data_IF_356143319671
#
_entry.id   IF_356143319671
#
_cell.length_a   1.000
_cell.length_b   1.000
_cell.length_c   1.000
_cell.angle_alpha   90.00
_cell.angle_beta   90.00
_cell.angle_gamma   90.00
#
_symmetry.space_group_name_H-M   'P 1'
#
loop_
_entity.id
_entity.type
_entity.pdbx_description
1 polymer ?
#
# COMPACT_ATOMS: atom_id res chain seq x y z
N UNK A 1 -6.82 9.01 -15.28
CA UNK A 1 -7.52 8.64 -14.69
C UNK A 1 -9.09 9.14 -14.73
N UNK A 2 -10.38 8.83 -14.11
CA UNK A 2 -11.33 9.21 -14.36
C UNK A 2 -11.12 10.31 -13.32
N UNK A 3 -11.69 11.35 -13.60
CA UNK A 3 -11.89 12.92 -12.43
C UNK A 3 -12.24 12.37 -11.11
N UNK A 4 -13.27 11.32 -10.97
CA UNK A 4 -13.82 10.87 -9.16
C UNK A 4 -12.49 10.22 -8.29
N UNK A 5 -11.59 9.58 -9.30
CA UNK A 5 -10.22 9.18 -8.37
C UNK A 5 -9.59 9.72 -7.97
N UNK A 6 -9.72 11.38 -8.23
CA UNK A 6 -8.69 12.68 -7.82
C UNK A 6 -9.19 13.31 -6.39
N UNK A 7 -8.03 13.09 -5.71
CA UNK A 7 -7.88 13.92 -4.01
C UNK A 7 -8.57 12.85 -3.51
N UNK A 8 -7.93 11.59 -3.41
CA UNK A 8 -8.80 10.50 -2.67
C UNK A 8 -7.81 9.43 -2.15
N UNK A 9 -8.19 8.81 -0.97
CA UNK A 9 -6.97 7.77 -0.15
C UNK A 9 -7.26 6.29 -1.23
N UNK A 10 -6.83 5.72 -1.62
CA UNK A 10 -6.75 4.56 -2.08
C UNK A 10 -5.83 3.34 -1.32
N UNK A 11 -6.71 2.11 -0.88
CA UNK A 11 -6.40 1.52 -0.13
C UNK A 11 -6.23 -0.13 -1.29
N UNK A 12 -4.93 -0.79 -0.83
CA UNK A 12 -4.68 -1.81 -2.03
C UNK A 12 -4.51 -2.69 -1.34
N UNK A 13 -5.01 -4.33 -1.12
CA UNK A 13 -4.38 -5.11 -0.48
C UNK A 13 -3.34 -5.98 -1.05
N UNK A 14 -2.14 -6.22 -0.01
CA UNK A 14 -0.70 -6.47 -0.88
C UNK A 14 -0.86 -7.82 -1.53
N UNK A 15 -1.86 -8.49 -1.54
CA UNK A 15 -1.74 -9.49 -2.71
C UNK A 15 -2.23 -9.29 -3.99
N UNK A 16 -2.93 -8.00 -3.96
CA UNK A 16 -3.56 -8.07 -5.44
C UNK A 16 -2.49 -6.72 -6.02
N UNK A 17 -1.80 -5.73 -5.01
CA UNK A 17 -0.86 -5.32 -5.59
C UNK A 17 -0.24 -5.39 -7.07
N UNK A 18 0.90 -6.11 -6.78
CA UNK A 18 1.02 -7.33 -8.51
C UNK A 18 0.63 -6.70 -9.20
N UNK A 19 -0.74 -6.94 -9.65
CA UNK A 19 -1.31 -7.38 -10.57
C UNK A 19 -2.09 -5.22 -11.38
N UNK A 20 -1.45 -4.71 -10.41
CA UNK A 20 -1.99 -3.43 -10.58
C UNK A 20 -0.93 -2.75 -12.03
N UNK A 21 -1.31 -2.49 -12.76
CA UNK A 21 -0.21 -2.13 -14.11
C UNK A 21 -0.11 -1.01 -13.79
N UNK A 22 1.31 -1.11 -13.58
CA UNK A 22 2.86 -0.08 -13.30
C UNK A 22 3.08 -0.52 -12.15
N UNK A 23 2.62 -1.42 -11.28
CA UNK A 23 3.40 -1.35 -9.58
C UNK A 23 4.68 -1.50 -9.55
N UNK A 24 5.29 -1.48 -8.82
CA UNK A 24 5.06 -0.08 -7.71
C UNK A 24 4.88 1.49 -8.37
N UNK A 25 6.46 1.88 -9.19
CA UNK A 25 6.46 2.61 -9.63
C UNK A 25 5.70 3.35 -10.51
N UNK A 26 5.15 3.65 -11.60
CA UNK A 26 4.11 4.23 -12.56
C UNK A 26 3.06 4.02 -11.93
N UNK A 27 2.29 3.12 -11.21
CA UNK A 27 1.03 3.39 -10.88
C UNK A 27 1.13 4.04 -9.69
N UNK A 28 1.89 4.35 -8.77
CA UNK A 28 2.40 5.09 -7.38
C UNK A 28 2.56 6.60 -8.36
N UNK A 29 3.50 7.01 -9.10
CA UNK A 29 3.71 8.03 -9.73
C UNK A 29 2.13 8.70 -10.50
N UNK A 30 1.38 7.89 -11.39
CA UNK A 30 0.10 8.10 -11.67
C UNK A 30 -1.36 8.52 -10.72
N UNK A 31 -0.92 7.98 -10.08
CA UNK A 31 -1.89 8.19 -8.38
C UNK A 31 -1.46 9.43 -7.69
N UNK A 32 -0.02 9.88 -7.87
CA UNK A 32 0.52 11.12 -7.24
C UNK A 32 -0.10 12.31 -8.09
N UNK A 33 -0.03 11.91 -9.41
CA UNK A 33 -0.40 13.09 -10.22
C UNK A 33 -1.61 13.51 -10.44
N UNK A 34 -2.81 12.15 -9.87
CA UNK A 34 -4.14 12.50 -9.25
C UNK A 34 -4.07 13.07 -7.85
N UNK A 35 -3.16 13.83 -7.68
CA UNK A 35 -3.25 13.63 -6.23
C UNK A 35 -3.75 12.69 -4.86
N UNK A 36 -3.69 11.47 -5.55
CA UNK A 36 -4.64 10.39 -4.23
C UNK A 36 -3.13 9.53 -3.69
N UNK A 37 -3.18 9.46 -2.92
CA UNK A 37 -2.70 8.94 -1.58
C UNK A 37 -2.95 7.53 -1.93
N UNK A 38 -2.08 7.04 -1.76
CA UNK A 38 -1.79 4.94 -1.64
C UNK A 38 -1.26 4.65 -0.51
N UNK A 39 -2.35 3.85 -0.04
CA UNK A 39 -1.64 2.45 1.23
C UNK A 39 -1.93 1.65 1.03
N UNK A 40 -0.64 0.93 1.14
CA UNK A 40 -1.56 -0.55 0.94
C UNK A 40 -1.48 -0.90 2.13
N UNK A 41 -2.46 -2.54 2.10
CA UNK A 41 -2.56 -2.87 4.06
C UNK A 41 -2.65 -4.61 3.82
N UNK A 42 -2.98 -4.96 4.51
CA UNK A 42 -2.63 -6.53 4.71
C UNK A 42 -3.26 -7.40 4.10
N UNK A 43 -3.06 -9.34 3.76
CA UNK A 43 -3.40 -9.64 1.82
C UNK A 43 -5.20 -9.83 2.65
N UNK A 44 -6.05 -9.81 1.39
CA UNK A 44 -7.52 -9.51 1.45
C UNK A 44 -7.44 -11.44 1.93
N UNK A 45 -8.26 -11.80 2.79
CA UNK A 45 -8.51 -13.19 2.99
C UNK A 45 -10.05 -13.27 2.00
N UNK A 46 -10.44 -13.07 1.33
CA UNK A 46 -11.86 -13.43 1.18
C UNK A 46 -12.87 -13.03 1.82
N UNK A 47 -12.84 -12.34 2.91
CA UNK A 47 -13.81 -12.33 3.82
C UNK A 47 -13.33 -11.06 5.19
N UNK A 48 -14.67 -10.64 5.73
CA UNK A 48 -14.33 -9.66 6.99
C UNK A 48 -13.76 -8.26 6.57
N UNK A 49 -13.77 -7.26 7.47
CA UNK A 49 -12.76 -6.38 7.04
C UNK A 49 -11.49 -6.16 6.68
N UNK A 50 -11.39 -4.65 5.84
CA UNK A 50 -10.04 -4.33 5.48
C UNK A 50 -9.14 -4.67 6.78
N UNK A 51 -7.94 -4.97 7.41
CA UNK A 51 -6.65 -5.05 8.39
C UNK A 51 -5.90 -4.33 7.69
N UNK A 52 -4.76 -3.87 8.88
CA UNK A 52 -3.55 -3.38 8.53
C UNK A 52 -2.84 -4.30 7.63
N UNK A 53 -2.09 -3.60 7.53
CA UNK A 53 -0.23 -4.83 7.38
C UNK A 53 0.01 -4.93 8.96
N UNK A 54 0.23 -5.98 9.30
CA UNK A 54 0.59 -5.90 10.24
C UNK A 54 1.79 -7.15 10.94
N UNK A 55 2.08 -7.73 9.86
CA UNK A 55 3.19 -9.05 10.18
C UNK A 55 4.34 -8.50 9.19
N UNK A 56 5.59 -8.31 10.43
CA UNK A 56 7.20 -7.94 9.39
C UNK A 56 7.26 -8.54 7.86
N UNK A 57 6.67 -10.06 8.25
CA UNK A 57 7.08 -11.14 7.47
C UNK A 57 6.01 -10.45 5.85
N UNK A 58 5.27 -9.76 5.53
CA UNK A 58 4.63 -9.27 4.68
C UNK A 58 5.32 -8.19 4.08
N UNK A 59 6.46 -7.03 4.34
CA UNK A 59 6.90 -6.34 4.15
C UNK A 59 7.64 -6.68 3.04
N UNK A 60 8.18 -7.85 3.10
CA UNK A 60 8.86 -8.70 1.84
C UNK A 60 7.87 -8.89 0.87
N UNK A 61 7.16 -8.61 0.89
CA UNK A 61 6.58 -8.76 -0.37
C UNK A 61 6.31 -7.23 -1.24
N UNK A 62 6.80 -6.37 -0.26
CA UNK A 62 6.98 -5.14 -1.39
C UNK A 62 8.13 -5.06 -1.77
N UNK A 63 8.22 -4.01 -3.30
CA UNK A 63 9.51 -4.33 -3.57
C UNK A 63 10.66 -3.11 -3.18
N UNK A 64 11.34 -3.68 -2.69
CA UNK A 64 12.67 -2.58 -1.99
C UNK A 64 12.45 -1.03 -2.11
N UNK A 65 11.95 -0.37 -3.39
CA UNK A 65 11.87 1.16 -3.62
C UNK A 65 10.70 1.18 -3.73
N UNK A 66 9.68 0.55 -2.48
CA UNK A 66 8.59 1.33 -2.23
C UNK A 66 8.24 2.22 -1.86
N UNK A 67 7.57 3.39 -2.18
CA UNK A 67 7.55 4.86 -1.88
C UNK A 67 6.29 5.02 -1.35
N UNK A 68 5.00 4.33 -1.44
CA UNK A 68 3.50 4.69 -0.89
C UNK A 68 3.44 4.03 0.70
N UNK A 69 2.28 4.80 0.93
CA UNK A 69 1.73 4.35 2.83
C UNK A 69 1.55 2.80 2.51
N UNK A 70 1.80 2.76 3.82
CA UNK A 70 1.78 1.78 4.78
C UNK A 70 0.90 1.51 5.33
N UNK A 71 -0.94 0.82 5.38
CA UNK A 71 -1.65 1.04 6.44
C UNK A 71 -1.66 -0.09 7.35
N UNK A 72 -1.03 0.17 8.72
CA UNK A 72 -0.87 -0.66 9.61
C UNK A 72 -1.46 -0.31 11.16
N UNK A 73 -1.96 -1.31 11.71
CA UNK A 73 -2.43 -1.35 13.48
C UNK A 73 -1.42 -1.67 14.50
N UNK A 74 -0.45 -1.88 13.60
CA UNK A 74 0.80 -2.54 14.33
C UNK A 74 1.75 -1.59 14.44
N UNK A 75 1.86 -0.20 14.67
CA UNK A 75 2.93 0.66 14.20
C UNK A 75 3.71 0.62 14.93
N UNK A 76 3.91 0.09 16.36
CA UNK A 76 5.07 -0.19 17.17
C UNK A 76 6.32 -1.56 16.82
N UNK A 77 5.18 -2.19 16.20
CA UNK A 77 6.16 -3.08 15.06
C UNK A 77 7.02 -2.81 14.00
N UNK A 78 6.46 -2.71 13.26
CA UNK A 78 6.50 -2.47 11.61
C UNK A 78 7.26 -0.96 11.67
N UNK A 79 6.91 0.17 12.27
CA UNK A 79 7.86 1.40 12.35
C UNK A 79 9.25 1.60 12.57
N UNK A 80 9.88 0.67 13.37
CA UNK A 80 11.51 0.53 13.38
C UNK A 80 11.83 0.04 12.05
N UNK A 81 10.75 -0.92 10.97
CA UNK A 81 11.85 -2.05 10.25
C UNK A 81 11.90 -1.42 9.47
N UNK A 82 10.55 -0.13 8.63
CA UNK A 82 9.97 0.84 7.79
C UNK A 82 10.84 2.25 8.04
N UNK A 83 11.11 2.18 8.96
CA UNK A 83 11.94 3.83 9.41
C UNK A 83 13.35 3.23 10.09
N UNK A 84 13.29 2.41 10.06
CA UNK A 84 15.40 2.14 9.81
C UNK A 84 16.44 2.98 9.20
N UNK A 85 16.60 3.75 9.72
CA UNK A 85 17.77 4.72 9.05
C UNK A 85 19.12 4.15 8.65
#
# INVERSE_FOLDING_TARGET
>A
MPTTCTRSMLMIPLNYAPWLSGWPNRFLQRMAQASTTVFVIGDYQGEGFSQGLNDPEQLQKLPADYSGGIWTDQVDLLGPIVHAE
#
